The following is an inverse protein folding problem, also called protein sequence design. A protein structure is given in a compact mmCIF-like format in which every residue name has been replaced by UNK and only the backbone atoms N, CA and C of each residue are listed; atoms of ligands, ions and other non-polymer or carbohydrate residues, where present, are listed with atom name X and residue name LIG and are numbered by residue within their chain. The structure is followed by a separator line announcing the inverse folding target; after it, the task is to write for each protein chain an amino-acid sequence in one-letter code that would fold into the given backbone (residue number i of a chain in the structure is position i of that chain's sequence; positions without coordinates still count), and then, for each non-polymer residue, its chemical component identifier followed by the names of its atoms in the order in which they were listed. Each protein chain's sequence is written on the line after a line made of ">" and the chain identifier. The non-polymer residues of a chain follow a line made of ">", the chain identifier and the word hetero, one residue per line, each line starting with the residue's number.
data_IF_430671726141
#
_entry.id   IF_430671726141
#
_cell.length_a   1.000
_cell.length_b   1.000
_cell.length_c   1.000
_cell.angle_alpha   90.00
_cell.angle_beta   90.00
_cell.angle_gamma   90.00
#
_symmetry.space_group_name_H-M   'P 1'
#
loop_
_entity.id
_entity.type
_entity.pdbx_description
1 polymer ?
#
# COMPACT_ATOMS: atom_id res chain seq x y z
N UNK A 1 -10.93 24.66 21.75
CA UNK A 1 -11.01 23.85 21.23
C UNK A 1 -12.58 23.55 20.66
N UNK A 2 -12.05 24.08 19.78
CA UNK A 2 -13.73 24.48 18.41
C UNK A 2 -13.85 22.86 18.66
N UNK A 3 -15.15 22.78 19.42
CA UNK A 3 -16.05 21.46 19.32
C UNK A 3 -16.10 20.46 17.74
N UNK A 4 -15.37 19.42 18.05
CA UNK A 4 -15.66 18.50 17.03
C UNK A 4 -17.23 18.27 16.47
N UNK A 5 -17.96 18.82 15.64
CA UNK A 5 -19.06 18.52 14.89
C UNK A 5 -19.17 16.37 14.94
N UNK A 6 -19.50 16.35 15.42
CA UNK A 6 -19.75 14.89 15.34
C UNK A 6 -20.25 14.39 14.18
N UNK A 7 -20.23 13.96 12.74
CA UNK A 7 -20.65 13.83 11.70
C UNK A 7 -21.70 12.85 11.40
N UNK A 8 -23.08 13.18 11.14
CA UNK A 8 -24.26 12.38 11.18
C UNK A 8 -23.98 10.59 10.85
N UNK A 9 -24.58 10.29 11.83
CA UNK A 9 -24.08 8.37 11.54
C UNK A 9 -25.33 8.10 9.75
N UNK A 10 -24.13 7.71 8.83
CA UNK A 10 -24.91 7.26 7.57
C UNK A 10 -24.26 6.02 7.39
N UNK A 11 -24.99 4.84 6.89
CA UNK A 11 -24.69 3.94 6.29
C UNK A 11 -24.10 4.11 4.94
N UNK A 12 -23.40 5.38 4.83
CA UNK A 12 -22.54 5.79 3.88
C UNK A 12 -21.06 6.37 3.78
N UNK A 13 -21.07 6.28 5.22
CA UNK A 13 -19.73 6.76 5.64
C UNK A 13 -18.80 5.33 6.18
N UNK A 14 -17.29 5.64 6.19
CA UNK A 14 -16.55 4.58 6.32
C UNK A 14 -15.17 5.95 7.48
N UNK A 15 -15.20 5.12 7.89
CA UNK A 15 -13.59 5.40 9.26
C UNK A 15 -12.12 5.33 8.42
N UNK A 16 -11.60 6.39 8.15
CA UNK A 16 -10.25 6.06 7.43
C UNK A 16 -8.83 6.34 8.73
N UNK A 17 -8.27 5.36 8.84
CA UNK A 17 -7.09 5.57 9.26
C UNK A 17 -5.86 5.51 8.44
N UNK A 18 -4.97 6.88 8.29
CA UNK A 18 -3.72 6.57 7.41
C UNK A 18 -2.58 5.78 8.27
N UNK A 19 -2.15 4.92 7.45
CA UNK A 19 -0.76 4.08 8.08
C UNK A 19 0.35 4.57 7.28
N UNK A 20 1.81 4.42 8.20
CA UNK A 20 2.86 4.22 7.39
C UNK A 20 3.33 3.78 6.92
N UNK A 21 3.36 4.21 5.25
CA UNK A 21 3.29 2.78 4.06
C UNK A 21 4.92 3.68 3.85
N UNK A 22 5.95 3.55 4.38
CA UNK A 22 7.35 4.17 4.17
C UNK A 22 7.26 5.28 3.14
N UNK A 23 8.37 4.88 2.13
CA UNK A 23 8.55 5.96 1.20
C UNK A 23 9.37 5.69 0.20
N UNK A 24 9.83 7.06 -0.42
CA UNK A 24 11.29 7.08 -1.33
C UNK A 24 11.79 8.08 -0.95
N UNK A 25 12.79 7.69 -0.64
CA UNK A 25 14.32 9.19 -0.91
C UNK A 25 14.77 9.18 -2.23
N UNK A 26 13.93 10.40 -2.75
CA UNK A 26 14.30 10.27 -4.37
C UNK A 26 16.07 11.00 -4.19
N UNK A 27 16.83 10.67 -5.07
CA UNK A 27 17.47 11.39 -5.96
C UNK A 27 16.52 12.52 -6.85
N UNK A 28 16.74 13.82 -6.56
CA UNK A 28 15.75 15.04 -7.11
C UNK A 28 14.03 14.60 -7.66
N UNK A 29 13.41 15.49 -7.96
CA UNK A 29 12.00 15.64 -8.39
C UNK A 29 11.79 15.59 -10.07
N UNK A 30 12.72 15.61 -10.74
CA UNK A 30 12.82 15.21 -11.96
C UNK A 30 12.09 14.24 -12.32
N UNK A 31 11.65 12.81 -11.49
CA UNK A 31 11.14 11.76 -11.62
C UNK A 31 9.92 12.60 -11.95
N UNK A 32 9.26 13.22 -11.14
CA UNK A 32 7.67 13.20 -10.91
C UNK A 32 7.14 14.74 -11.28
N UNK A 33 8.02 15.73 -11.30
CA UNK A 33 7.72 17.10 -11.88
C UNK A 33 8.76 17.48 -13.51
N UNK A 34 7.90 18.03 -14.48
CA UNK A 34 8.78 18.16 -15.09
C UNK A 34 9.90 19.31 -15.46
N UNK A 35 9.42 20.44 -14.60
CA UNK A 35 10.44 21.27 -13.97
C UNK A 35 11.07 20.90 -12.77
N UNK A 36 11.53 19.62 -12.65
CA UNK A 36 12.35 19.03 -11.43
C UNK A 36 13.45 19.74 -11.21
N UNK A 37 14.08 19.77 -10.12
CA UNK A 37 15.19 19.80 -9.55
C UNK A 37 16.28 18.95 -8.98
N UNK A 38 17.60 19.72 -9.14
CA UNK A 38 18.45 17.79 -8.40
C UNK A 38 18.80 17.81 -7.08
N UNK A 39 17.33 18.42 -6.59
CA UNK A 39 17.10 18.10 -4.74
C UNK A 39 16.71 17.00 -4.22
N UNK A 40 17.25 16.29 -3.57
CA UNK A 40 16.68 15.16 -2.86
C UNK A 40 15.16 15.67 -1.85
N UNK A 41 14.23 14.78 -1.79
CA UNK A 41 13.69 14.67 -1.31
C UNK A 41 12.25 13.64 -0.72
N UNK A 42 12.19 13.37 0.26
CA UNK A 42 11.22 12.50 1.13
C UNK A 42 10.07 12.01 0.33
N UNK A 43 9.37 11.19 -0.55
CA UNK A 43 8.10 11.08 -1.09
C UNK A 43 7.59 9.67 0.11
N UNK A 44 6.64 10.16 0.55
CA UNK A 44 5.96 9.28 1.67
C UNK A 44 4.96 8.28 0.45
N UNK A 45 4.91 7.45 0.95
CA UNK A 45 4.08 5.86 0.21
C UNK A 45 2.64 6.07 1.76
N UNK A 46 1.54 6.22 1.51
CA UNK A 46 0.26 6.07 2.25
C UNK A 46 -0.51 4.84 1.82
N UNK A 47 -0.17 4.38 2.98
CA UNK A 47 -1.73 2.85 3.26
C UNK A 47 -2.65 3.57 3.60
N UNK A 48 -3.98 3.11 3.81
CA UNK A 48 -5.04 3.33 4.63
C UNK A 48 -5.78 2.02 4.34
N UNK A 49 -6.04 1.90 6.31
CA UNK A 49 -7.03 1.26 6.17
C UNK A 49 -8.54 1.75 6.25
N UNK A 50 -9.41 1.05 5.65
CA UNK A 50 -10.88 1.54 5.80
C UNK A 50 -11.66 0.54 6.64
N UNK A 51 -12.38 1.18 7.79
CA UNK A 51 -13.60 0.33 8.24
C UNK A 51 -15.53 1.11 7.99
N UNK A 52 -15.68 0.26 7.03
CA UNK A 52 -16.87 0.42 6.53
C UNK A 52 -18.18 -0.06 7.82
N UNK A 53 -18.31 0.73 8.87
CA UNK A 53 -19.17 0.35 9.97
C UNK A 53 -20.79 0.11 9.87
N UNK A 54 -21.55 0.24 8.31
CA UNK A 54 -22.11 -0.35 8.64
C UNK A 54 -22.68 -1.97 8.41
N UNK A 55 -21.73 -2.04 7.31
CA UNK A 55 -21.62 -3.52 6.65
C UNK A 55 -20.12 -4.27 7.78
N UNK A 56 -19.76 -3.62 9.20
CA UNK A 56 -18.57 -4.40 9.67
C UNK A 56 -17.25 -4.64 8.55
N UNK A 57 -16.87 -4.42 7.44
CA UNK A 57 -15.93 -4.47 6.20
C UNK A 57 -14.91 -3.51 6.86
N UNK A 58 -13.72 -4.39 6.23
CA UNK A 58 -12.24 -3.95 7.00
C UNK A 58 -11.27 -4.22 5.70
N UNK A 59 -11.08 -3.20 5.22
CA UNK A 59 -10.33 -2.93 3.70
C UNK A 59 -8.76 -2.08 3.70
N UNK A 60 -7.91 -2.85 3.12
CA UNK A 60 -6.71 -1.75 3.36
C UNK A 60 -6.76 -1.28 2.26
N UNK A 61 -6.01 -0.26 1.39
CA UNK A 61 -6.25 0.52 0.53
C UNK A 61 -4.21 0.56 0.44
N UNK A 62 -4.05 0.08 -0.55
CA UNK A 62 -2.31 0.11 -0.65
C UNK A 62 -1.73 -0.66 0.59
N UNK A 63 -0.28 -0.96 0.47
CA UNK A 63 0.54 -2.06 1.20
C UNK A 63 1.42 -0.90 1.72
N UNK A 64 2.05 -0.62 1.07
CA UNK A 64 3.16 1.07 1.10
C UNK A 64 4.36 -0.23 0.49
N UNK A 65 5.37 0.33 0.82
CA UNK A 65 6.88 -0.12 0.21
C UNK A 65 7.33 -1.01 1.10
N UNK A 66 8.19 -1.84 0.43
CA UNK A 66 9.44 -2.80 1.40
C UNK A 66 10.83 -2.00 0.86
N UNK A 67 11.72 -1.88 1.90
CA UNK A 67 12.98 -1.98 1.53
C UNK A 67 13.71 -3.21 1.55
N UNK A 68 13.18 -4.51 1.83
CA UNK A 68 13.41 -5.81 0.93
C UNK A 68 13.46 -5.79 -0.06
N UNK A 69 15.19 -5.57 -0.69
CA UNK A 69 15.50 -5.90 -2.32
C UNK A 69 15.23 -7.39 -2.87
N UNK A 70 14.90 -8.14 -1.81
CA UNK A 70 14.40 -9.64 -2.24
C UNK A 70 13.35 -10.10 -2.86
N UNK A 71 12.33 -8.75 -2.26
CA UNK A 71 11.00 -8.37 -3.11
C UNK A 71 10.61 -8.06 -4.41
N UNK A 72 11.81 -7.24 -4.95
CA UNK A 72 12.08 -6.67 -6.16
C UNK A 72 12.28 -7.81 -7.30
N UNK A 73 11.97 -7.49 -8.87
CA UNK A 73 12.80 -8.00 -9.88
C UNK A 73 14.05 -7.39 -10.43
N UNK A 74 14.84 -8.11 -10.81
CA UNK A 74 15.93 -7.79 -10.86
C UNK A 74 15.82 -6.74 -12.03
N UNK A 75 14.86 -6.34 -12.52
CA UNK A 75 14.42 -5.01 -13.54
C UNK A 75 14.86 -3.66 -12.25
N UNK A 76 13.84 -3.68 -11.73
CA UNK A 76 13.72 -2.50 -10.53
C UNK A 76 14.80 -2.64 -9.91
N UNK A 77 15.24 -3.57 -9.06
CA UNK A 77 16.69 -3.14 -8.52
C UNK A 77 18.07 -2.76 -9.75
N UNK A 78 18.16 -2.98 -11.05
CA UNK A 78 19.51 -2.57 -11.49
C UNK A 78 18.64 -0.94 -11.91
N UNK A 79 17.49 -0.85 -12.36
CA UNK A 79 17.20 0.39 -13.05
C UNK A 79 16.51 1.96 -12.20
N UNK A 80 15.70 1.19 -11.26
CA UNK A 80 14.95 1.61 -10.19
C UNK A 80 15.12 2.00 -8.87
N UNK A 81 16.08 0.97 -8.26
CA UNK A 81 16.46 1.17 -6.88
C UNK A 81 16.80 2.31 -6.30
N UNK A 82 18.18 2.91 -7.48
CA UNK A 82 18.99 3.68 -6.81
C UNK A 82 18.55 4.94 -7.14
N UNK A 83 17.74 5.62 -7.91
CA UNK A 83 17.06 6.72 -7.62
C UNK A 83 15.75 6.93 -7.21
N UNK A 84 15.32 6.04 -6.70
CA UNK A 84 13.81 6.28 -6.10
C UNK A 84 14.32 5.68 -4.46
N UNK A 85 15.12 4.91 -4.06
CA UNK A 85 15.76 4.41 -2.64
C UNK A 85 14.81 4.38 -1.82
N UNK A 86 14.23 3.04 -1.96
CA UNK A 86 13.18 2.91 -1.30
C UNK A 86 13.30 2.30 0.78
N UNK A 87 11.97 3.16 1.00
CA UNK A 87 12.23 2.87 2.36
C UNK A 87 10.85 2.93 3.34
N UNK A 88 11.45 1.58 4.33
CA UNK A 88 10.08 0.50 4.49
C UNK A 88 9.68 1.35 5.51
N UNK A 89 7.98 0.88 6.07
CA UNK A 89 7.27 1.67 6.64
C UNK A 89 8.19 1.45 8.20
N UNK A 90 8.04 2.15 9.09
CA UNK A 90 8.86 2.57 10.15
C UNK A 90 8.73 1.11 11.09
N UNK A 91 7.31 0.72 11.04
CA UNK A 91 7.17 -0.15 12.05
C UNK A 91 5.72 -1.23 10.73
N UNK A 92 6.11 -2.59 11.01
CA UNK A 92 5.24 -3.23 10.54
C UNK A 92 4.24 -3.18 9.60
N UNK A 93 2.78 -3.32 8.86
CA UNK A 93 1.71 -2.83 8.97
C UNK A 93 0.75 -3.55 9.46
N UNK A 94 1.74 -5.04 10.19
CA UNK A 94 0.59 -5.74 11.02
C UNK A 94 0.56 -5.08 12.21
N UNK A 95 1.44 -4.11 13.02
CA UNK A 95 2.03 -3.99 14.13
C UNK A 95 0.98 -2.58 14.17
N UNK A 96 0.91 -1.83 13.29
CA UNK A 96 0.52 -0.81 13.13
C UNK A 96 -1.26 -0.53 13.06
N UNK A 97 -1.40 -1.96 12.38
CA UNK A 97 -3.25 -2.49 12.53
C UNK A 97 -3.15 -2.92 14.19
N UNK A 98 -2.63 -3.48 14.72
CA UNK A 98 -2.39 -4.06 16.03
C UNK A 98 -2.75 -3.18 17.05
N UNK A 99 -2.08 -1.91 16.71
CA UNK A 99 -2.20 -0.95 17.21
C UNK A 99 -3.84 -0.24 17.60
N UNK A 100 -4.48 -0.50 16.40
CA UNK A 100 -5.86 0.40 16.52
C UNK A 100 -6.68 -1.05 16.27
N UNK A 101 -6.55 -2.02 17.19
CA UNK A 101 -7.06 -3.39 17.71
C UNK A 101 -7.35 -4.01 16.51
N UNK A 102 -6.94 -3.95 15.09
CA UNK A 102 -7.27 -4.73 14.48
C UNK A 102 -6.45 -5.79 14.02
N UNK A 103 -7.17 -7.10 13.77
CA UNK A 103 -6.08 -8.34 13.34
C UNK A 103 -6.07 -8.50 11.79
N UNK A 104 -4.47 -8.50 11.31
CA UNK A 104 -4.91 -8.68 9.62
C UNK A 104 -6.07 -9.78 9.04
N UNK A 105 -6.01 -10.88 9.91
CA UNK A 105 -7.58 -11.74 9.66
C UNK A 105 -8.30 -11.33 9.65
N UNK A 106 -9.08 -10.43 10.19
CA UNK A 106 -9.94 -9.77 10.08
C UNK A 106 -10.20 -8.69 8.30
N UNK A 107 -9.33 -8.35 7.72
CA UNK A 107 -9.30 -7.48 6.63
C UNK A 107 -9.63 -8.62 5.80
N UNK A 108 -10.57 -8.12 4.85
CA UNK A 108 -11.76 -8.63 3.66
C UNK A 108 -10.87 -8.51 2.55
N UNK A 109 -10.42 -7.52 2.03
CA UNK A 109 -10.66 -7.02 0.96
C UNK A 109 -8.96 -6.02 0.91
N UNK A 110 -8.19 -6.26 0.22
CA UNK A 110 -6.91 -5.36 0.06
C UNK A 110 -6.88 -4.80 -1.43
N UNK A 111 -7.16 -3.27 -1.54
CA UNK A 111 -7.25 -2.50 -2.96
C UNK A 111 -5.94 -2.21 -3.43
N UNK A 112 -5.64 -3.06 -4.78
CA UNK A 112 -4.13 -2.39 -5.09
C UNK A 112 -4.59 -1.45 -6.55
N UNK A 113 -4.03 -0.37 -6.16
CA UNK A 113 -3.72 0.80 -7.07
C UNK A 113 -3.93 0.56 -8.57
N UNK A 114 -3.21 -0.17 -8.81
CA UNK A 114 -2.81 -0.38 -9.88
C UNK A 114 -2.70 -1.67 -11.20
N UNK A 115 -3.41 -2.60 -10.48
CA UNK A 115 -4.02 -3.97 -11.51
C UNK A 115 -4.33 -3.62 -12.81
N UNK A 116 -5.45 -2.52 -12.56
CA UNK A 116 -6.41 -2.14 -14.11
C UNK A 116 -5.41 -0.99 -14.67
N UNK A 117 -4.56 -0.44 -13.79
CA UNK A 117 -3.38 0.68 -14.72
C UNK A 117 -2.38 0.44 -15.67
N UNK A 118 -1.75 -0.88 -14.96
CA UNK A 118 -1.06 -2.45 -15.49
C UNK A 118 -1.23 -2.89 -16.64
N UNK A 119 -2.78 -3.31 -16.77
CA UNK A 119 -4.29 -4.20 -17.37
C UNK A 119 -4.33 -3.27 -19.01
N UNK A 120 -4.53 -1.54 -18.39
CA UNK A 120 -5.08 -0.57 -19.73
C UNK A 120 -4.50 0.31 -20.15
N UNK A 121 -2.87 0.59 -19.52
CA UNK A 121 -2.42 1.81 -19.76
C UNK A 121 -0.75 1.30 -19.49
N UNK A 122 -0.37 -0.38 -19.48
CA UNK A 122 1.53 -0.66 -19.71
C UNK A 122 1.42 0.20 -18.69
N UNK A 123 1.25 0.39 -17.21
CA UNK A 123 2.00 1.13 -16.11
C UNK A 123 2.41 -0.05 -15.21
N UNK A 124 3.95 -0.13 -15.61
CA UNK A 124 5.15 -1.01 -14.87
C UNK A 124 4.92 -0.28 -13.31
N UNK A 125 4.46 -1.06 -12.20
CA UNK A 125 4.26 -0.74 -11.04
C UNK A 125 6.53 -1.16 -10.67
N UNK A 126 7.12 -0.01 -10.37
CA UNK A 126 8.35 -0.46 -10.20
C UNK A 126 8.57 -1.02 -8.36
N UNK A 127 7.45 -0.55 -7.45
CA UNK A 127 8.28 -0.34 -6.57
C UNK A 127 7.18 -0.13 -5.29
N UNK A 128 6.07 -0.67 -5.36
CA UNK A 128 4.76 -0.91 -4.43
C UNK A 128 5.51 -2.19 -3.41
N UNK A 129 4.11 -2.66 -2.11
CA UNK A 129 4.65 -4.01 -1.97
C UNK A 129 5.75 -4.40 -1.13
N UNK A 130 5.29 -4.27 0.57
CA UNK A 130 5.32 -4.76 1.88
C UNK A 130 4.38 -5.70 1.63
N UNK A 131 5.02 -7.09 1.36
CA UNK A 131 4.31 -8.50 1.30
C UNK A 131 4.57 -9.14 2.29
N UNK A 132 5.23 -9.18 3.62
CA UNK A 132 5.32 -9.79 4.56
C UNK A 132 3.93 -10.54 5.07
N UNK A 133 2.90 -10.18 4.86
CA UNK A 133 1.67 -10.63 4.90
C UNK A 133 1.00 -11.40 3.58
N UNK A 134 1.60 -11.61 2.59
CA UNK A 134 1.46 -12.09 1.67
C UNK A 134 2.50 -13.49 1.82
N UNK A 135 3.79 -13.50 2.34
CA UNK A 135 5.25 -14.66 2.49
C UNK A 135 4.19 -15.77 3.57
N UNK A 136 3.37 -15.09 4.54
CA UNK A 136 3.09 -16.06 5.56
C UNK A 136 2.10 -17.61 4.74
N UNK A 137 1.55 -17.26 3.44
CA UNK A 137 0.56 -18.32 2.73
C UNK A 137 -0.29 -18.56 3.11
N UNK A 138 -1.10 -18.19 4.79
CA UNK A 138 -1.92 -18.53 4.97
C UNK A 138 -3.45 -17.57 5.12
N UNK A 139 -3.78 -17.02 3.62
CA UNK A 139 -5.18 -16.69 3.69
C UNK A 139 -5.18 -17.22 1.98
N UNK A 140 -6.33 -17.90 2.47
CA UNK A 140 -6.69 -19.05 1.47
C UNK A 140 -7.84 -17.82 0.00
N UNK A 141 -8.02 -16.53 0.43
CA UNK A 141 -8.34 -15.52 -0.30
C UNK A 141 -6.77 -15.36 -1.32
N UNK A 142 -6.18 -14.75 -1.05
CA UNK A 142 -4.68 -14.90 -2.04
C UNK A 142 -4.88 -15.82 -2.59
N UNK A 143 -4.20 -17.06 -2.05
CA UNK A 143 -4.02 -18.56 -2.73
C UNK A 143 -5.33 -18.73 -3.66
N UNK A 144 -6.44 -18.25 -3.53
CA UNK A 144 -7.53 -18.74 -4.12
C UNK A 144 -7.80 -17.79 -6.10
N UNK A 145 -6.53 -16.86 -5.83
CA UNK A 145 -6.08 -16.04 -7.09
C UNK A 145 -4.72 -16.75 -7.77
N UNK A 146 -4.52 -17.61 -6.82
CA UNK A 146 -2.99 -18.16 -8.05
C UNK A 146 -3.98 -19.60 -8.58
N UNK A 147 -5.14 -20.02 -8.12
CA UNK A 147 -5.65 -21.27 -8.42
C UNK A 147 -6.70 -20.67 -10.22
N UNK A 148 -7.08 -19.51 -10.25
CA UNK A 148 -8.07 -18.80 -11.25
C UNK A 148 -7.34 -18.93 -12.88
N UNK A 149 -6.04 -19.02 -12.35
CA UNK A 149 -4.76 -19.17 -14.10
C UNK A 149 -5.16 -20.68 -14.69
N UNK A 150 -5.80 -21.56 -14.00
CA UNK A 150 -5.85 -23.08 -14.58
C UNK A 150 -7.26 -23.84 -15.05
N UNK A 151 -8.19 -22.87 -15.56
CA UNK A 151 -9.04 -23.57 -16.12
C UNK A 151 -8.97 -22.59 -17.31
N UNK A 152 -8.42 -22.92 -18.70
CA UNK A 152 -8.93 -23.13 -20.00
C UNK A 152 -9.93 -24.13 -19.97
#
# INVERSE_FOLDING_TARGET
>A
MKGIKTLPFSGSAVELTLLDGGGLTTTDDTKIHADGHDKPYFLYNWCFYIHHRASGRKILWDLGISDDRQMYTPFVLNYHWTSCNPIGPRRRLADQLQDIGVKTSDIDTVLFRLRKAADEYGIHIAMAHDAEFVKDGSDAVLISWKAMKRRE
#
